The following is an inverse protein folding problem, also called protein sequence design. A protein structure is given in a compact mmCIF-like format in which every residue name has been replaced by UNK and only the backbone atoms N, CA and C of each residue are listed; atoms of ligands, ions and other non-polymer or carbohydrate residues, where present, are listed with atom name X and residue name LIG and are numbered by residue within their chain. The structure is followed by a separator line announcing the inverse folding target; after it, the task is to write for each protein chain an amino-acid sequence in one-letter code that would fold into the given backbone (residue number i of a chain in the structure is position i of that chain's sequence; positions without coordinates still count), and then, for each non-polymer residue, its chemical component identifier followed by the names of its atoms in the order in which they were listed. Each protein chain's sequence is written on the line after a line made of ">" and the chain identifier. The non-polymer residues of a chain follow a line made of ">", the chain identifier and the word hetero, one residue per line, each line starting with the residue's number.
data_IF_579471043071
#
_entry.id   IF_579471043071
#
_cell.length_a   1.000
_cell.length_b   1.000
_cell.length_c   1.000
_cell.angle_alpha   90.00
_cell.angle_beta   90.00
_cell.angle_gamma   90.00
#
_symmetry.space_group_name_H-M   'P 1'
#
loop_
_entity.id
_entity.type
_entity.pdbx_description
1 polymer ?
#
# COMPACT_ATOMS: atom_id res chain seq x y z
N UNK A 1 -6.95 -22.38 -5.77
CA UNK A 1 -7.68 -20.85 -4.88
C UNK A 1 -7.22 -21.45 -3.71
N UNK A 2 -6.52 -20.47 -2.45
CA UNK A 2 -6.26 -20.64 -1.03
C UNK A 2 -7.14 -19.92 -0.69
N UNK A 3 -7.93 -19.38 -1.01
CA UNK A 3 -9.42 -18.81 -0.29
C UNK A 3 -9.88 -19.85 0.66
N UNK A 4 -9.85 -20.25 1.62
CA UNK A 4 -10.99 -20.79 2.35
C UNK A 4 -12.10 -19.79 2.97
N UNK A 5 -13.25 -21.11 3.46
CA UNK A 5 -14.52 -20.44 4.07
C UNK A 5 -14.34 -20.92 5.46
N UNK A 6 -15.12 -20.26 6.34
CA UNK A 6 -15.19 -20.35 7.78
C UNK A 6 -16.85 -20.51 7.98
N UNK A 7 -16.71 -21.44 8.28
CA UNK A 7 -18.40 -22.66 8.48
C UNK A 7 -18.75 -21.48 9.51
N UNK A 8 -18.30 -20.83 10.61
CA UNK A 8 -18.69 -20.48 11.87
C UNK A 8 -18.71 -18.95 11.93
N UNK A 9 -17.95 -18.62 10.78
CA UNK A 9 -17.82 -16.56 11.25
C UNK A 9 -18.36 -16.24 9.59
N UNK A 10 -19.03 -15.04 9.97
CA UNK A 10 -19.49 -14.04 8.55
C UNK A 10 -17.87 -13.66 8.29
N UNK A 11 -18.09 -13.73 6.83
CA UNK A 11 -16.68 -12.64 6.04
C UNK A 11 -16.45 -11.18 6.79
N UNK A 12 -15.54 -10.34 7.05
CA UNK A 12 -15.15 -9.38 7.60
C UNK A 12 -16.33 -8.17 7.06
N UNK A 13 -16.40 -7.28 7.61
CA UNK A 13 -17.27 -5.79 7.00
C UNK A 13 -16.70 -4.56 7.25
N UNK A 14 -16.51 -3.92 6.26
CA UNK A 14 -15.76 -2.55 6.29
C UNK A 14 -17.45 -1.47 6.69
N UNK A 15 -17.92 -0.94 7.23
CA UNK A 15 -19.15 0.44 7.51
C UNK A 15 -18.35 1.44 7.27
N UNK A 16 -18.77 1.88 5.58
CA UNK A 16 -17.67 3.34 5.44
C UNK A 16 -18.71 3.96 5.27
N UNK A 17 -18.48 5.18 6.31
CA UNK A 17 -19.54 6.62 6.53
C UNK A 17 -18.54 7.86 5.83
N UNK A 18 -19.04 8.19 4.58
CA UNK A 18 -18.26 9.21 3.94
C UNK A 18 -19.02 11.10 4.29
N UNK A 19 -18.04 11.69 4.68
CA UNK A 19 -18.53 12.97 5.25
C UNK A 19 -18.01 13.78 4.20
N UNK A 20 -18.83 14.23 3.33
CA UNK A 20 -18.89 14.73 2.05
C UNK A 20 -19.05 16.30 2.45
N UNK A 21 -18.07 17.00 2.37
CA UNK A 21 -18.23 18.94 2.66
C UNK A 21 -17.72 19.35 1.02
N UNK A 22 -18.58 20.62 0.83
CA UNK A 22 -18.30 21.38 -0.46
C UNK A 22 -16.73 21.42 -1.22
N UNK A 23 -15.97 21.11 -0.45
CA UNK A 23 -14.97 20.52 -0.37
C UNK A 23 -13.54 19.68 -0.75
N UNK A 24 -14.09 18.79 0.21
CA UNK A 24 -13.89 17.60 0.59
C UNK A 24 -14.54 16.46 0.68
N UNK A 25 -13.69 14.83 0.78
CA UNK A 25 -14.33 13.73 1.15
C UNK A 25 -13.95 12.97 1.95
N UNK A 26 -14.03 12.90 3.28
CA UNK A 26 -13.11 11.75 4.34
C UNK A 26 -14.21 10.82 4.33
N UNK A 27 -13.47 9.48 4.38
CA UNK A 27 -13.96 8.43 4.82
C UNK A 27 -13.61 8.30 6.12
N UNK A 28 -14.65 7.59 6.95
CA UNK A 28 -14.60 6.83 8.20
C UNK A 28 -14.74 5.67 8.39
N UNK A 29 -13.88 4.51 8.59
CA UNK A 29 -14.25 2.94 8.23
C UNK A 29 -14.33 2.43 10.17
N UNK A 30 -15.35 2.01 10.09
CA UNK A 30 -15.77 1.10 11.27
C UNK A 30 -15.46 -0.78 10.98
N UNK A 31 -14.64 -1.15 10.79
CA UNK A 31 -14.37 -2.89 10.69
C UNK A 31 -14.92 -3.62 11.48
N UNK A 32 -15.44 -4.58 11.38
CA UNK A 32 -15.95 -6.17 11.85
C UNK A 32 -14.97 -7.12 11.18
N UNK A 33 -14.03 -7.83 11.79
CA UNK A 33 -12.71 -8.29 11.04
C UNK A 33 -13.38 -9.47 10.52
N UNK A 34 -14.18 -10.47 11.42
CA UNK A 34 -15.12 -11.54 11.40
C UNK A 34 -13.94 -12.77 10.46
N UNK A 35 -14.35 -13.57 9.84
CA UNK A 35 -13.80 -14.59 9.45
C UNK A 35 -11.80 -14.58 8.97
N UNK A 36 -11.39 -13.09 8.84
CA UNK A 36 -10.34 -12.49 8.79
C UNK A 36 -9.33 -13.11 10.10
N UNK A 37 -9.83 -12.81 10.94
CA UNK A 37 -9.51 -12.65 11.94
C UNK A 37 -9.69 -13.96 12.81
N UNK A 38 -9.88 -15.09 12.39
CA UNK A 38 -10.30 -16.47 12.75
C UNK A 38 -8.85 -17.58 12.13
N UNK A 39 -8.09 -17.13 11.29
CA UNK A 39 -6.52 -17.31 10.45
C UNK A 39 -6.20 -18.07 11.68
N UNK A 40 -5.52 -19.11 11.60
CA UNK A 40 -4.32 -20.02 12.14
C UNK A 40 -3.30 -20.36 11.61
N UNK A 41 -2.30 -20.39 12.22
CA UNK A 41 -0.84 -20.62 11.52
C UNK A 41 -0.83 -22.03 10.73
N UNK A 42 -1.74 -22.88 11.13
CA UNK A 42 -2.24 -24.41 10.07
C UNK A 42 -2.86 -24.36 8.87
N UNK A 43 -3.55 -22.94 8.75
CA UNK A 43 -4.34 -22.52 7.16
C UNK A 43 -3.36 -21.58 6.90
N UNK A 44 -1.83 -21.73 7.05
CA UNK A 44 -0.95 -20.91 6.30
C UNK A 44 0.30 -21.86 5.86
N UNK A 45 -0.04 -23.00 7.03
CA UNK A 45 1.56 -23.89 6.70
C UNK A 45 1.70 -23.92 5.23
N UNK A 46 1.20 -24.63 4.42
CA UNK A 46 1.20 -24.52 3.09
C UNK A 46 2.31 -23.60 2.11
N UNK A 47 1.50 -22.57 2.60
CA UNK A 47 2.87 -21.58 2.20
C UNK A 47 4.20 -21.12 2.49
N UNK A 48 4.76 -22.10 3.85
CA UNK A 48 6.36 -22.05 4.28
C UNK A 48 7.07 -22.41 2.79
N UNK A 49 6.28 -23.75 2.14
CA UNK A 49 6.93 -24.35 1.52
C UNK A 49 6.74 -23.96 -0.34
N UNK A 50 5.75 -22.80 -0.40
CA UNK A 50 5.34 -22.60 -1.53
C UNK A 50 5.94 -21.00 -1.82
N UNK A 51 6.18 -20.27 -0.80
CA UNK A 51 6.48 -18.93 -0.88
C UNK A 51 7.68 -18.27 -1.39
N UNK A 52 8.67 -18.95 -1.57
CA UNK A 52 9.82 -18.73 -2.73
C UNK A 52 8.63 -18.97 -4.24
N UNK A 53 8.10 -19.22 -4.98
CA UNK A 53 7.25 -19.01 -5.95
C UNK A 53 6.54 -18.43 -6.55
N UNK A 54 6.91 -16.89 -5.50
CA UNK A 54 5.94 -15.55 -5.89
C UNK A 54 7.04 -14.48 -5.77
N UNK A 55 6.49 -13.90 -6.76
CA UNK A 55 7.59 -12.39 -6.62
C UNK A 55 7.54 -11.74 -5.95
N UNK A 56 6.78 -11.23 -4.66
CA UNK A 56 6.03 -9.88 -3.79
C UNK A 56 5.15 -10.81 -3.13
N UNK A 57 5.30 -10.81 -1.76
CA UNK A 57 4.43 -11.04 -0.31
C UNK A 57 3.76 -9.69 -0.31
N UNK A 58 2.21 -9.48 -0.50
CA UNK A 58 1.99 -8.11 -0.23
C UNK A 58 0.78 -8.10 1.46
N UNK A 59 0.79 -7.55 2.13
CA UNK A 59 0.24 -7.56 3.34
C UNK A 59 -0.15 -6.36 4.35
N UNK A 60 -1.20 -6.28 5.02
CA UNK A 60 -2.01 -5.76 5.94
C UNK A 60 -2.17 -6.00 6.94
N UNK A 61 -2.72 -5.53 7.83
CA UNK A 61 -2.93 -5.50 9.39
C UNK A 61 -4.33 -5.96 9.62
N UNK A 62 -5.00 -6.21 8.63
CA UNK A 62 -6.42 -7.24 8.79
C UNK A 62 -6.53 -8.68 8.74
N UNK A 63 -5.25 -9.22 9.71
CA UNK A 63 -5.36 -10.42 9.61
C UNK A 63 -4.54 -10.55 11.66
N UNK A 64 -4.70 -11.87 11.87
CA UNK A 64 -3.78 -11.87 13.04
C UNK A 64 -2.41 -11.33 13.13
N UNK A 65 -2.03 -10.60 14.27
CA UNK A 65 -0.48 -10.10 13.87
C UNK A 65 0.19 -11.09 13.76
N UNK A 66 0.25 -12.46 14.69
CA UNK A 66 1.15 -13.49 14.64
C UNK A 66 1.26 -14.08 13.61
N UNK A 67 0.24 -14.37 12.73
CA UNK A 67 0.03 -14.56 10.95
C UNK A 67 0.91 -13.84 9.90
N UNK A 68 0.77 -12.18 10.49
CA UNK A 68 1.52 -11.43 9.62
C UNK A 68 3.12 -11.47 9.72
N UNK A 69 3.63 -11.96 11.11
CA UNK A 69 4.67 -11.51 11.40
C UNK A 69 5.79 -13.36 10.66
N UNK A 70 4.82 -14.16 10.89
CA UNK A 70 4.80 -15.35 10.48
C UNK A 70 5.22 -15.57 9.17
N UNK A 71 4.30 -15.37 8.38
CA UNK A 71 4.43 -15.31 6.48
C UNK A 71 6.09 -14.32 6.21
N UNK A 72 6.04 -12.95 6.99
CA UNK A 72 7.30 -11.76 6.87
C UNK A 72 8.36 -12.76 7.17
N UNK A 73 8.57 -13.51 7.90
CA UNK A 73 9.80 -14.39 8.14
C UNK A 73 9.99 -15.11 7.36
N UNK A 74 9.02 -16.00 6.91
CA UNK A 74 8.76 -16.86 5.68
C UNK A 74 9.61 -16.41 4.06
N UNK A 75 8.70 -14.94 4.16
CA UNK A 75 9.02 -14.45 2.85
C UNK A 75 10.95 -13.98 3.06
N UNK A 76 10.88 -13.43 3.88
CA UNK A 76 12.58 -12.95 3.88
C UNK A 76 13.27 -14.25 3.86
N UNK A 77 13.44 -15.53 4.55
CA UNK A 77 13.96 -16.45 4.68
C UNK A 77 14.11 -17.03 3.27
N UNK A 78 13.01 -16.76 2.52
CA UNK A 78 13.07 -17.54 0.88
C UNK A 78 13.55 -16.39 0.16
N UNK A 79 13.90 -15.13 0.40
CA UNK A 79 14.58 -14.14 -0.45
C UNK A 79 13.42 -13.40 -1.47
N UNK A 80 11.96 -13.65 -0.84
CA UNK A 80 10.78 -12.81 -1.41
C UNK A 80 10.74 -12.07 -0.63
N UNK A 81 10.57 -10.41 -1.69
CA UNK A 81 10.25 -9.11 -0.90
C UNK A 81 8.65 -8.90 -0.20
N UNK A 82 8.50 -8.56 0.75
CA UNK A 82 7.69 -8.04 1.58
C UNK A 82 7.19 -6.56 1.64
N UNK A 83 5.64 -6.57 1.00
CA UNK A 83 5.31 -5.09 1.07
C UNK A 83 4.36 -5.31 2.32
N UNK A 84 4.18 -4.56 3.50
CA UNK A 84 3.48 -4.57 4.13
C UNK A 84 2.79 -2.95 4.28
N UNK A 85 1.14 -2.76 3.92
CA UNK A 85 0.46 -1.75 4.06
C UNK A 85 0.00 -1.65 5.77
N UNK A 86 0.54 -0.78 6.72
CA UNK A 86 -0.02 -1.18 8.05
C UNK A 86 -1.40 -0.68 8.51
N UNK A 87 -2.18 -1.09 7.49
CA UNK A 87 -3.35 -0.35 7.93
C UNK A 87 -4.39 -1.78 8.05
N UNK A 88 -5.12 -1.15 9.16
CA UNK A 88 -5.43 -0.40 10.36
C UNK A 88 -3.67 -0.17 11.33
N UNK A 89 -3.46 1.65 11.29
CA UNK A 89 -2.76 1.65 12.32
C UNK A 89 -2.17 0.64 13.55
N UNK A 90 -1.02 -0.07 13.77
CA UNK A 90 -0.92 -0.82 14.80
C UNK A 90 0.52 -1.10 15.12
N UNK A 91 0.81 -0.99 16.47
CA UNK A 91 2.18 -0.96 16.58
C UNK A 91 2.94 -2.45 16.07
N UNK A 92 3.78 -2.10 15.28
CA UNK A 92 4.79 -3.29 14.85
C UNK A 92 5.94 -3.92 15.57
N UNK A 93 5.96 -5.18 15.96
CA UNK A 93 7.66 -5.41 16.36
C UNK A 93 8.43 -5.01 16.09
N UNK A 94 10.36 -4.65 16.10
CA UNK A 94 11.14 -4.46 15.51
C UNK A 94 11.33 -5.66 14.70
N UNK A 95 10.84 -6.78 15.28
CA UNK A 95 11.27 -8.36 14.24
C UNK A 95 10.62 -8.86 13.06
N UNK A 96 9.39 -7.89 13.31
CA UNK A 96 8.13 -7.95 11.92
C UNK A 96 9.22 -7.04 10.98
N UNK A 97 9.11 -5.63 11.51
CA UNK A 97 9.97 -4.20 10.74
C UNK A 97 11.04 -4.84 9.90
N UNK A 98 12.17 -5.83 10.64
CA UNK A 98 13.18 -6.08 10.01
C UNK A 98 12.79 -7.15 8.85
N UNK A 99 11.75 -7.92 8.56
CA UNK A 99 11.41 -8.90 7.75
C UNK A 99 10.17 -8.11 6.72
N UNK A 100 10.20 -7.13 6.73
CA UNK A 100 9.79 -5.89 5.80
C UNK A 100 10.79 -5.24 4.74
N UNK A 101 10.35 -5.25 3.57
CA UNK A 101 11.17 -4.80 2.20
C UNK A 101 10.74 -3.38 1.83
N UNK A 102 9.13 -3.34 1.76
CA UNK A 102 8.57 -2.40 1.20
C UNK A 102 7.83 -1.95 2.26
N UNK A 103 7.89 -0.49 3.35
CA UNK A 103 6.23 -0.11 4.34
C UNK A 103 5.90 0.77 3.99
N UNK A 104 4.79 0.78 3.60
CA UNK A 104 3.97 1.97 2.67
C UNK A 104 2.48 2.35 3.88
N UNK A 105 3.01 3.02 4.90
CA UNK A 105 2.01 3.73 5.77
C UNK A 105 1.64 4.89 4.96
N UNK A 106 0.33 5.24 5.64
CA UNK A 106 -0.49 6.98 4.81
C UNK A 106 0.63 7.89 6.30
N UNK A 107 0.45 9.31 5.81
CA UNK A 107 1.44 10.04 6.94
C UNK A 107 0.91 9.98 8.28
N UNK A 108 -0.59 9.32 8.62
CA UNK A 108 -0.75 9.74 10.09
C UNK A 108 -0.60 8.09 10.66
N UNK A 109 -0.65 7.09 9.66
CA UNK A 109 0.26 5.46 10.34
C UNK A 109 1.72 5.82 10.56
N UNK A 110 2.67 6.48 9.48
CA UNK A 110 3.83 6.88 9.55
C UNK A 110 4.44 7.56 11.32
N UNK A 111 3.47 8.79 11.33
CA UNK A 111 3.65 9.36 12.10
C UNK A 111 2.84 8.78 13.55
N UNK A 112 1.79 8.38 13.53
CA UNK A 112 2.10 7.35 15.13
C UNK A 112 2.98 6.06 15.60
N UNK A 113 3.32 5.13 14.36
CA UNK A 113 4.04 4.61 14.65
C UNK A 113 5.72 4.61 14.77
N UNK A 114 6.39 5.76 14.24
CA UNK A 114 7.48 6.31 14.52
C UNK A 114 7.53 7.42 15.59
N UNK A 115 5.97 7.94 15.70
CA UNK A 115 6.31 8.78 17.09
C UNK A 115 6.74 10.38 16.48
N UNK A 116 6.98 10.72 15.35
CA UNK A 116 7.40 11.89 14.42
C UNK A 116 6.15 12.02 13.40
N UNK A 117 5.90 13.24 13.60
CA UNK A 117 4.84 13.88 12.94
C UNK A 117 5.44 14.58 11.59
N UNK A 118 4.81 14.61 10.36
CA UNK A 118 5.32 15.03 9.13
C UNK A 118 4.61 16.30 8.71
N UNK A 119 5.53 17.48 9.24
CA UNK A 119 4.50 19.30 8.69
C UNK A 119 4.02 18.63 7.22
N UNK A 120 3.36 19.26 6.83
CA UNK A 120 3.00 19.07 5.46
C UNK A 120 2.00 20.69 5.26
N UNK A 121 1.63 21.69 6.46
CA UNK A 121 0.86 22.85 5.95
C UNK A 121 1.22 24.19 4.88
N UNK A 122 3.03 23.62 4.71
CA UNK A 122 3.30 24.40 3.62
C UNK A 122 4.25 23.79 2.44
N UNK A 123 3.43 22.47 2.13
CA UNK A 123 4.02 21.77 1.73
C UNK A 123 4.67 20.54 2.28
N UNK A 124 4.97 19.38 2.04
CA UNK A 124 5.74 18.47 2.79
C UNK A 124 7.12 18.82 2.97
N UNK A 125 7.57 18.56 4.72
CA UNK A 125 8.76 18.90 5.21
C UNK A 125 9.80 17.90 5.12
N UNK A 126 10.19 17.81 4.37
CA UNK A 126 11.09 16.43 3.67
C UNK A 126 12.34 16.26 4.82
N UNK A 127 12.68 17.08 5.99
CA UNK A 127 13.23 16.82 6.77
C UNK A 127 12.78 15.63 7.98
N UNK A 128 11.34 16.13 8.38
CA UNK A 128 10.27 15.23 8.86
C UNK A 128 10.32 14.38 7.95
N UNK A 129 10.06 13.95 7.16
CA UNK A 129 10.27 12.75 6.24
C UNK A 129 11.64 11.78 6.05
N UNK A 130 12.81 12.29 6.50
CA UNK A 130 13.89 11.76 6.68
C UNK A 130 13.90 11.35 7.87
N UNK A 131 13.88 11.97 8.77
CA UNK A 131 13.70 11.63 10.42
C UNK A 131 12.55 10.47 10.59
N UNK A 132 11.32 10.24 9.96
CA UNK A 132 10.29 9.08 9.83
C UNK A 132 11.18 7.86 9.15
N UNK A 133 11.78 8.54 8.24
CA UNK A 133 12.52 7.27 6.99
C UNK A 133 13.47 6.45 8.01
N UNK A 134 14.64 7.32 8.51
CA UNK A 134 15.45 6.80 9.55
C UNK A 134 14.93 6.18 10.72
N UNK A 135 14.00 6.32 11.39
CA UNK A 135 13.15 5.22 12.40
C UNK A 135 13.05 4.15 12.06
N UNK A 136 12.38 3.82 11.10
CA UNK A 136 11.84 2.54 10.18
C UNK A 136 13.17 2.13 9.78
N UNK A 137 14.02 2.63 9.11
CA UNK A 137 15.65 1.97 8.60
C UNK A 137 16.60 1.28 9.68
N UNK A 138 16.35 2.27 10.85
CA UNK A 138 17.02 1.23 12.48
C UNK A 138 16.16 0.26 12.71
N UNK A 139 15.29 0.22 12.23
CA UNK A 139 14.47 -1.34 12.53
C UNK A 139 14.40 -2.31 11.50
N UNK A 140 15.17 -2.27 10.26
CA UNK A 140 15.48 -2.96 9.33
C UNK A 140 14.71 -3.16 8.08
N UNK A 141 13.48 -1.88 7.59
CA UNK A 141 12.98 -1.64 6.98
C UNK A 141 13.25 -1.47 5.71
N UNK A 142 13.68 -1.63 4.53
CA UNK A 142 14.70 -1.35 3.58
C UNK A 142 14.73 -0.24 2.71
N UNK A 143 13.33 0.22 2.13
CA UNK A 143 12.06 0.87 1.72
C UNK A 143 11.07 1.51 2.03
N UNK A 144 10.80 2.51 2.68
CA UNK A 144 9.99 3.46 3.14
C UNK A 144 9.03 4.40 1.96
N UNK A 145 7.73 4.03 2.06
CA UNK A 145 6.93 5.16 0.63
C UNK A 145 5.75 5.34 1.66
N UNK A 146 5.61 6.20 1.84
CA UNK A 146 4.21 7.41 2.63
C UNK A 146 3.39 7.89 1.33
N UNK A 147 2.19 7.32 1.43
CA UNK A 147 1.13 8.47 0.88
C UNK A 147 0.56 9.45 1.29
N UNK A 148 0.69 10.59 0.95
CA UNK A 148 0.01 11.76 1.90
C UNK A 148 -0.75 12.73 0.85
N UNK A 149 -2.16 11.86 0.60
CA UNK A 149 -3.39 12.13 -0.01
C UNK A 149 -2.75 13.18 -1.26
N UNK A 150 -3.42 14.59 -0.38
CA UNK A 150 -3.79 15.52 -1.75
C UNK A 150 -2.15 15.54 -1.96
N UNK A 151 -1.22 15.51 -1.07
CA UNK A 151 -0.03 15.97 -1.41
C UNK A 151 1.24 15.19 -2.13
N UNK A 152 0.66 13.83 -2.70
CA UNK A 152 1.07 12.76 -3.55
C UNK A 152 2.19 11.53 -2.70
N UNK A 153 2.78 11.30 -2.73
CA UNK A 153 3.39 10.29 -1.94
C UNK A 153 5.30 10.40 -1.89
N UNK A 154 6.02 9.80 -0.91
CA UNK A 154 6.97 9.84 -0.70
C UNK A 154 7.87 8.84 -1.01
N UNK A 155 8.69 8.48 -1.35
CA UNK A 155 10.33 7.33 -1.25
C UNK A 155 11.10 7.84 -0.72
N UNK A 156 11.22 7.57 0.54
CA UNK A 156 12.30 7.67 1.17
C UNK A 156 13.23 7.00 2.25
N UNK A 157 14.19 7.09 1.95
CA UNK A 157 15.37 6.97 3.31
C UNK A 157 16.00 8.37 3.80
N UNK A 158 16.67 7.41 4.98
CA UNK A 158 17.59 8.87 5.99
C UNK A 158 18.04 9.85 4.96
N UNK A 159 18.29 9.02 3.98
CA UNK A 159 19.63 10.08 2.92
C UNK A 159 18.81 10.90 1.94
N UNK A 160 17.52 10.07 1.47
CA UNK A 160 17.31 10.76 0.18
C UNK A 160 15.62 10.56 0.41
N UNK A 161 14.94 11.61 -0.51
CA UNK A 161 13.16 11.63 -0.51
C UNK A 161 13.59 11.86 -1.97
N UNK A 162 12.46 11.40 -2.55
CA UNK A 162 11.47 11.33 -3.91
C UNK A 162 10.31 11.56 -3.68
N UNK A 163 9.69 12.66 -4.06
CA UNK A 163 8.52 13.30 -4.06
C UNK A 163 7.51 12.66 -5.21
N UNK A 164 6.51 12.24 -5.53
CA UNK A 164 5.55 12.10 -6.71
C UNK A 164 4.58 12.87 -6.62
N UNK A 165 4.30 13.60 -7.39
CA UNK A 165 3.16 14.27 -7.44
C UNK A 165 1.94 13.52 -7.70
N UNK A 166 0.99 14.55 -6.79
CA UNK A 166 -0.38 13.88 -6.85
C UNK A 166 -1.26 13.75 -8.50
N UNK A 167 -1.56 12.67 -8.84
CA UNK A 167 -2.44 12.69 -10.55
C UNK A 167 -3.50 13.30 -9.82
N UNK A 168 -3.71 14.78 -10.24
CA UNK A 168 -5.31 15.66 -10.20
C UNK A 168 -6.20 14.86 -11.28
N UNK A 169 -7.50 14.60 -10.48
CA UNK A 169 -8.38 14.19 -11.59
C UNK A 169 -9.93 15.51 -11.38
N UNK A 170 -10.37 15.60 -12.54
CA UNK A 170 -11.11 16.67 -12.22
C UNK A 170 -12.30 16.45 -10.99
N UNK A 171 -12.55 15.58 -10.46
CA UNK A 171 -13.77 14.81 -9.81
C UNK A 171 -13.23 14.03 -8.93
N UNK A 172 -13.36 14.27 -7.37
CA UNK A 172 -13.05 12.89 -6.51
C UNK A 172 -14.20 13.06 -6.06
N UNK A 173 -14.99 11.36 -6.17
CA UNK A 173 -16.08 10.78 -5.81
C UNK A 173 -16.02 10.16 -4.33
N UNK A 174 -14.99 9.39 -3.97
CA UNK A 174 -14.80 8.48 -3.21
C UNK A 174 -13.09 7.93 -3.03
N UNK A 175 -12.74 8.37 -1.74
CA UNK A 175 -11.16 8.04 -1.38
C UNK A 175 -10.86 6.34 -0.96
N UNK A 176 -12.41 5.79 -1.15
CA UNK A 176 -12.06 4.58 -0.62
C UNK A 176 -11.01 3.39 -1.63
N UNK A 177 -10.54 2.50 -1.31
CA UNK A 177 -9.49 1.87 -1.54
C UNK A 177 -8.22 2.53 -2.75
N UNK A 178 -8.51 3.39 -2.40
CA UNK A 178 -7.32 4.55 -2.55
C UNK A 178 -5.67 3.92 -2.55
N UNK A 179 -5.49 4.28 -1.21
CA UNK A 179 -4.29 2.87 -0.84
C UNK A 179 -3.77 1.62 -1.32
N UNK A 180 -5.02 0.73 -1.30
CA UNK A 180 -5.00 -0.28 -1.35
C UNK A 180 -4.61 -0.44 -2.90
N UNK A 181 -5.43 0.46 -3.65
CA UNK A 181 -4.98 0.29 -5.29
C UNK A 181 -3.32 0.65 -5.38
N UNK A 182 -2.83 1.82 -4.52
CA UNK A 182 -1.75 2.51 -4.85
C UNK A 182 -0.85 1.47 -4.66
N UNK A 183 -0.74 0.66 -3.45
CA UNK A 183 -0.08 -0.75 -3.14
C UNK A 183 0.20 -1.18 -4.04
N UNK A 184 -0.95 -1.98 -4.54
CA UNK A 184 -1.35 -3.01 -5.19
C UNK A 184 -0.38 -2.73 -6.93
N UNK A 185 -0.61 -1.30 -7.24
CA UNK A 185 0.18 -0.75 -8.79
C UNK A 185 1.30 -0.90 -8.26
N UNK A 186 1.80 -0.51 -7.54
CA UNK A 186 3.27 -0.39 -7.08
C UNK A 186 4.09 -2.09 -6.76
N UNK A 187 3.77 -2.81 -6.35
CA UNK A 187 4.04 -3.90 -6.19
C UNK A 187 3.80 -4.47 -8.01
N UNK A 188 2.55 -4.32 -8.59
CA UNK A 188 2.40 -4.75 -9.92
C UNK A 188 3.40 -4.37 -10.85
N UNK A 189 3.40 -3.35 -10.59
CA UNK A 189 4.70 -2.40 -11.10
C UNK A 189 6.31 -2.82 -11.29
N UNK A 190 6.76 -2.91 -9.75
CA UNK A 190 8.41 -3.71 -9.38
C UNK A 190 8.09 -5.06 -10.26
N UNK A 191 7.21 -6.28 -10.25
CA UNK A 191 7.18 -7.78 -10.60
C UNK A 191 7.12 -7.65 -12.23
N UNK A 192 6.66 -6.21 -12.93
CA UNK A 192 6.35 -6.17 -14.01
C UNK A 192 8.32 -5.94 -14.74
N UNK A 193 8.41 -5.56 -14.33
CA UNK A 193 10.65 -5.08 -13.76
C UNK A 193 10.16 -3.31 -14.28
N UNK A 194 9.59 -2.52 -13.81
CA UNK A 194 9.65 -1.01 -13.69
C UNK A 194 10.48 -0.62 -12.88
N UNK A 195 11.25 0.16 -12.92
CA UNK A 195 12.11 1.00 -12.51
C UNK A 195 10.95 1.68 -11.01
N UNK A 196 11.50 1.85 -9.46
CA UNK A 196 11.03 1.86 -8.47
C UNK A 196 10.30 3.38 -8.76
N UNK A 197 10.72 4.40 -9.63
CA UNK A 197 9.91 6.06 -9.75
C UNK A 197 8.74 5.18 -10.76
N UNK A 198 8.74 5.09 -11.87
CA UNK A 198 7.82 4.54 -12.84
C UNK A 198 6.43 3.29 -12.16
N UNK A 199 6.98 2.60 -11.40
CA UNK A 199 6.50 1.89 -10.39
C UNK A 199 5.30 2.65 -9.62
N UNK A 200 5.93 3.82 -8.91
CA UNK A 200 5.03 5.25 -8.37
C UNK A 200 4.47 5.95 -9.10
N UNK A 201 4.94 6.44 -10.08
CA UNK A 201 3.93 6.97 -11.35
C UNK A 201 2.99 5.97 -11.52
N UNK A 202 3.28 5.12 -12.11
CA UNK A 202 1.83 4.24 -12.11
C UNK A 202 0.95 3.49 -10.68
N UNK A 203 1.57 3.65 -10.05
CA UNK A 203 0.63 3.31 -8.72
C UNK A 203 -0.46 5.13 -8.25
N UNK A 204 0.56 6.44 -8.42
CA UNK A 204 -0.25 7.52 -8.43
C UNK A 204 -1.28 7.03 -9.65
N UNK A 205 -1.10 6.97 -10.77
CA UNK A 205 -1.98 7.68 -11.90
C UNK A 205 -3.93 6.07 -11.70
N UNK A 206 -2.40 4.83 -11.06
CA UNK A 206 -3.91 3.84 -10.47
C UNK A 206 -4.82 4.59 -9.43
N UNK A 207 -4.34 5.26 -8.38
CA UNK A 207 -4.88 5.56 -7.49
C UNK A 207 -5.99 6.81 -8.01
N UNK A 208 -5.24 7.43 -8.38
CA UNK A 208 -6.54 8.45 -9.53
C UNK A 208 -7.35 8.28 -10.44
N UNK A 209 -7.61 7.78 -10.38
CA UNK A 209 -8.62 6.19 -11.19
C UNK A 209 -9.83 5.91 -10.14
N UNK A 210 -8.61 5.09 -9.31
CA UNK A 210 -9.78 4.70 -8.05
C UNK A 210 -10.80 6.14 -7.23
N UNK A 211 -10.10 7.28 -6.75
CA UNK A 211 -10.65 7.94 -6.32
C UNK A 211 -11.61 8.61 -7.06
N UNK A 212 -11.52 8.86 -8.27
CA UNK A 212 -12.90 9.21 -9.26
C UNK A 212 -14.12 8.69 -9.40
N UNK A 213 -13.86 7.39 -8.95
CA UNK A 213 -15.23 6.68 -9.04
C UNK A 213 -15.79 5.81 -7.64
N UNK A 214 -16.88 5.62 -7.02
CA UNK A 214 -17.51 5.21 -6.14
C UNK A 214 -17.26 3.63 -5.90
N UNK A 215 -16.73 3.28 -4.52
CA UNK A 215 -16.77 2.19 -3.74
C UNK A 215 -15.51 1.57 -3.76
N UNK A 216 -14.86 0.61 -3.19
CA UNK A 216 -13.96 -0.45 -3.57
C UNK A 216 -13.41 -0.91 -4.83
N UNK A 217 -13.64 -2.69 -4.76
CA UNK A 217 -13.37 -2.89 -6.01
C UNK A 217 -14.59 -2.79 -6.96
N UNK A 218 -15.60 -1.64 -7.11
CA UNK A 218 -15.93 -1.29 -8.60
C UNK A 218 -15.42 0.38 -9.17
N UNK A 219 -14.37 1.07 -8.37
CA UNK A 219 -13.23 1.89 -8.52
C UNK A 219 -11.97 1.85 -9.41
N UNK A 220 -11.87 0.13 -8.85
CA UNK A 220 -10.26 -0.25 -9.19
C UNK A 220 -10.21 -0.06 -10.90
N UNK A 221 -9.38 0.49 -11.46
CA UNK A 221 -9.23 0.53 -12.73
C UNK A 221 -8.24 -0.88 -13.40
N UNK A 222 -8.20 -1.14 -14.61
CA UNK A 222 -7.97 -2.51 -15.41
C UNK A 222 -6.19 -1.32 -15.48
N UNK A 223 -5.37 -2.39 -15.94
CA UNK A 223 -4.05 -1.99 -16.34
C UNK A 223 -4.28 -0.82 -17.73
N UNK A 224 -5.15 -1.53 -18.57
CA UNK A 224 -5.29 -0.51 -19.51
C UNK A 224 -5.68 1.04 -19.60
N UNK A 225 -6.65 1.31 -18.86
CA UNK A 225 -7.07 2.08 -18.23
C UNK A 225 -6.30 3.17 -18.00
N UNK A 226 -5.34 2.47 -16.73
CA UNK A 226 -4.06 3.71 -16.40
C UNK A 226 -3.11 3.66 -17.91
N UNK A 227 -2.92 3.12 -18.82
CA UNK A 227 -1.68 3.28 -19.46
C UNK A 227 -2.48 4.54 -20.38
N UNK A 228 -3.97 4.42 -20.50
CA UNK A 228 -4.56 5.55 -21.35
C UNK A 228 -4.16 6.69 -20.52
N UNK A 229 -4.41 6.64 -18.70
CA UNK A 229 -4.05 7.99 -18.69
C UNK A 229 -3.27 8.76 -18.33
N UNK A 230 -1.71 7.76 -18.56
CA UNK A 230 -0.72 8.00 -18.46
C UNK A 230 -0.22 8.59 -19.97
N UNK A 231 -0.51 7.95 -20.69
CA UNK A 231 -0.73 8.74 -22.14
C UNK A 231 -0.83 10.43 -22.41
N UNK A 232 -2.88 10.22 -21.67
CA UNK A 232 -3.29 11.59 -21.72
C UNK A 232 -2.34 12.26 -20.83
N UNK A 233 -1.45 12.23 -19.96
CA UNK A 233 -0.58 13.26 -18.95
C UNK A 233 0.64 13.52 -19.60
N UNK A 234 1.08 13.16 -20.93
CA UNK A 234 2.23 12.89 -21.31
C UNK A 234 3.35 12.20 -20.78
N UNK A 235 2.68 11.62 -19.58
CA UNK A 235 3.98 10.61 -19.14
C UNK A 235 4.71 9.42 -20.35
N UNK A 236 6.04 9.65 -20.64
CA UNK A 236 6.54 9.12 -21.37
C UNK A 236 8.03 7.98 -20.40
N UNK A 237 7.66 8.14 -18.95
CA UNK A 237 8.73 7.71 -18.62
C UNK A 237 9.17 6.02 -18.39
N UNK A 238 8.15 5.63 -18.77
CA UNK A 238 8.26 4.00 -19.44
C UNK A 238 7.66 3.38 -20.50
N UNK A 239 7.76 2.12 -21.63
CA UNK A 239 7.60 1.70 -22.13
C UNK A 239 6.34 1.15 -21.96
N UNK A 240 4.57 1.13 -22.19
CA UNK A 240 3.99 0.74 -21.86
C UNK A 240 3.46 -0.77 -22.08
N UNK A 241 4.29 -1.24 -23.15
CA UNK A 241 5.12 -2.43 -23.27
C UNK A 241 5.61 -3.34 -22.14
N UNK A 242 6.00 -2.92 -21.33
CA UNK A 242 6.75 -3.67 -20.10
C UNK A 242 5.16 -4.15 -19.36
N UNK A 243 4.23 -2.66 -19.32
CA UNK A 243 2.92 -3.46 -18.47
C UNK A 243 1.92 -4.96 -19.38
N UNK A 244 2.23 -4.96 -20.41
CA UNK A 244 1.99 -5.75 -21.49
C UNK A 244 2.20 -7.24 -21.18
N UNK A 245 3.20 -7.48 -20.25
CA UNK A 245 3.25 -8.74 -19.30
C UNK A 245 2.62 -9.17 -18.41
N UNK A 246 1.51 -8.33 -17.72
CA UNK A 246 0.17 -8.31 -17.16
C UNK A 246 -0.69 -8.89 -17.58
N UNK A 247 -0.76 -8.89 -19.06
CA UNK A 247 -2.21 -9.00 -19.64
C UNK A 247 -2.08 -10.34 -19.86
#
# INVERSE_FOLDING_TARGET
>A
SHVTVDPEESSGVGHITLEITEHNAKNRITVCPGANFTMKQEHIAWLKDAIGQYDIVIMQLELPMDIVETVAKWAKAAGVPVMLNPAPAAPLSDQLLANVTYLSPNEHEAALMSGHDIDVSNGINMEDVKTVAGWFEDRGVSKLIITMGENGSVAASRDSVSHTNVVKMPHVADTTAAGDSFVAAFCTGLTAGLPEGEALAFASHTAAITVSRMGAIPSLPTVAEVQALLRERGYNGFDAGELDALK
#
